data_IF_777499828538
#
_entry.id   IF_777499828538
#
_cell.length_a   1.000
_cell.length_b   1.000
_cell.length_c   1.000
_cell.angle_alpha   90.00
_cell.angle_beta   90.00
_cell.angle_gamma   90.00
#
_symmetry.space_group_name_H-M   'P 1'
#
loop_
_entity.id
_entity.type
_entity.pdbx_description
1 polymer ?
#
# COMPACT_ATOMS: atom_id res chain seq x y z
N UNK A 1 7.16 4.41 -34.63
CA UNK A 1 6.71 3.41 -34.20
C UNK A 1 6.95 2.48 -32.92
N UNK A 2 6.57 2.92 -31.51
CA UNK A 2 6.67 2.33 -30.37
C UNK A 2 6.20 0.83 -30.71
N UNK A 3 7.35 0.10 -29.91
CA UNK A 3 6.77 -1.50 -29.84
C UNK A 3 5.74 -1.65 -28.98
N UNK A 4 4.71 -2.46 -28.84
CA UNK A 4 3.78 -3.04 -28.35
C UNK A 4 4.81 -3.40 -26.93
N UNK A 5 4.04 -2.97 -25.95
CA UNK A 5 4.60 -3.05 -24.36
C UNK A 5 4.28 -4.26 -24.02
N UNK A 6 5.04 -5.61 -24.71
CA UNK A 6 4.85 -6.83 -24.16
C UNK A 6 6.10 -7.26 -22.90
N UNK A 7 6.55 -6.14 -22.26
CA UNK A 7 7.32 -7.06 -21.61
C UNK A 7 6.02 -7.54 -20.85
N UNK A 8 7.23 -8.56 -20.13
CA UNK A 8 6.50 -10.28 -19.33
C UNK A 8 5.66 -9.54 -18.43
N UNK A 9 4.50 -9.82 -18.10
CA UNK A 9 3.91 -9.01 -16.52
C UNK A 9 4.36 -9.75 -15.34
N UNK A 10 5.03 -8.88 -14.49
CA UNK A 10 5.70 -9.61 -13.67
C UNK A 10 4.68 -9.98 -12.26
N UNK A 11 4.47 -11.42 -12.65
CA UNK A 11 3.73 -12.11 -11.68
C UNK A 11 3.60 -11.47 -10.15
N UNK A 12 4.65 -11.65 -9.58
CA UNK A 12 5.14 -10.86 -8.42
C UNK A 12 4.10 -9.90 -7.48
N UNK A 13 4.86 -9.06 -8.50
CA UNK A 13 3.71 -7.74 -8.40
C UNK A 13 2.20 -7.51 -8.45
N UNK A 14 1.63 -8.55 -9.33
CA UNK A 14 0.20 -8.64 -9.68
C UNK A 14 -0.58 -9.35 -8.69
N UNK A 15 0.41 -10.04 -7.53
CA UNK A 15 -0.09 -11.05 -6.70
C UNK A 15 -0.19 -10.41 -5.64
N UNK A 16 1.10 -9.38 -5.42
CA UNK A 16 0.94 -8.00 -4.49
C UNK A 16 0.42 -7.37 -4.32
N UNK A 17 -0.04 -7.11 -4.85
CA UNK A 17 -1.31 -5.65 -5.61
C UNK A 17 -2.56 -6.85 -5.25
N UNK A 18 -2.59 -7.36 -5.68
CA UNK A 18 -4.33 -8.54 -5.30
C UNK A 18 -4.13 -8.69 -4.15
N UNK A 19 -3.10 -8.86 -3.26
CA UNK A 19 -3.14 -9.27 -2.06
C UNK A 19 -3.57 -8.41 -1.24
N UNK A 20 -3.33 -6.75 -1.43
CA UNK A 20 -3.13 -5.70 -0.61
C UNK A 20 -4.30 -4.71 -1.19
N UNK A 21 -4.75 -5.29 -2.06
CA UNK A 21 -6.19 -4.26 -2.84
C UNK A 21 -7.12 -3.97 -2.22
N UNK A 22 -8.07 -4.50 -1.23
CA UNK A 22 -8.60 -4.52 -0.63
C UNK A 22 -8.38 -3.68 0.52
N UNK A 23 -7.18 -3.44 1.14
CA UNK A 23 -6.67 -2.50 2.02
C UNK A 23 -6.95 -1.37 2.24
N UNK A 24 -7.29 -0.90 3.11
CA UNK A 24 -7.37 0.65 3.38
C UNK A 24 -6.42 1.48 4.70
N UNK A 25 -5.54 2.01 4.39
CA UNK A 25 -4.24 2.26 5.06
C UNK A 25 -3.90 3.82 5.50
N UNK A 26 -4.29 4.58 6.48
CA UNK A 26 -4.53 6.12 7.05
C UNK A 26 -3.01 6.49 6.60
N UNK A 27 -1.77 5.81 6.56
CA UNK A 27 -0.15 6.13 5.82
C UNK A 27 -0.40 6.52 4.19
N UNK A 28 -1.26 5.47 4.16
CA UNK A 28 -1.39 5.82 2.61
C UNK A 28 -2.21 6.74 2.23
N UNK A 29 -3.35 7.17 2.52
CA UNK A 29 -4.06 8.05 2.39
C UNK A 29 -3.49 9.20 2.72
N UNK A 30 -2.97 9.84 3.58
CA UNK A 30 -2.05 10.74 4.25
C UNK A 30 -1.16 11.02 3.51
N UNK A 31 -0.10 10.44 2.30
CA UNK A 31 0.86 10.63 1.76
C UNK A 31 -0.03 10.98 0.07
N UNK A 32 -0.74 9.98 -0.45
CA UNK A 32 -1.72 10.36 -1.41
C UNK A 32 -2.22 11.47 -1.70
N UNK A 33 -3.48 11.80 -0.41
CA UNK A 33 -3.72 13.32 0.35
C UNK A 33 -3.23 14.49 -0.16
N UNK A 34 -2.36 14.46 0.55
CA UNK A 34 -0.96 15.17 0.58
C UNK A 34 -0.45 15.70 -0.32
N UNK A 35 -0.13 15.08 -1.49
CA UNK A 35 0.55 14.99 -2.75
C UNK A 35 -0.59 15.77 -3.45
N UNK A 36 -1.71 14.91 -3.67
CA UNK A 36 -3.39 15.41 -4.29
C UNK A 36 -3.82 17.14 -4.31
N UNK A 37 -3.74 16.94 -2.71
CA UNK A 37 -4.03 18.34 -2.08
C UNK A 37 -2.90 19.73 -2.68
N UNK A 38 -1.70 19.15 -2.80
CA UNK A 38 -0.46 20.31 -3.09
C UNK A 38 -0.52 20.37 -5.04
N UNK A 39 -1.04 19.08 -5.62
CA UNK A 39 -1.01 19.64 -7.16
C UNK A 39 -2.21 20.47 -7.34
N UNK A 40 -3.20 20.13 -6.74
CA UNK A 40 -4.20 20.85 -6.67
C UNK A 40 -4.65 22.26 -6.12
N UNK A 41 -3.47 22.86 -5.41
CA UNK A 41 -2.77 23.90 -5.17
C UNK A 41 -2.10 24.64 -6.33
N UNK A 42 -1.14 24.15 -6.70
CA UNK A 42 -0.60 23.91 -7.81
C UNK A 42 -1.37 24.28 -9.30
N UNK A 43 -2.32 23.72 -9.39
CA UNK A 43 -3.03 23.83 -10.76
C UNK A 43 -3.66 25.17 -10.94
N UNK A 44 -4.33 25.77 -9.47
CA UNK A 44 -5.02 26.69 -8.58
C UNK A 44 -4.02 28.04 -8.76
N UNK A 45 -2.80 28.34 -8.53
CA UNK A 45 -2.09 29.47 -8.32
C UNK A 45 -0.93 29.19 -9.68
N UNK A 46 -0.57 27.69 -10.28
CA UNK A 46 0.62 28.29 -11.16
C UNK A 46 1.68 28.43 -10.63
N UNK A 47 1.95 28.11 -9.57
CA UNK A 47 2.90 28.32 -8.48
C UNK A 47 3.97 26.64 -8.51
N UNK A 48 5.14 26.40 -8.58
CA UNK A 48 5.83 25.11 -8.57
C UNK A 48 5.67 24.15 -9.51
N UNK A 49 6.00 23.45 -9.64
CA UNK A 49 6.33 22.13 -10.56
C UNK A 49 5.18 21.48 -10.43
N UNK A 50 4.50 21.10 -11.30
CA UNK A 50 3.30 19.98 -11.30
C UNK A 50 3.73 18.61 -11.73
N UNK A 51 3.64 17.57 -11.68
CA UNK A 51 3.35 16.15 -11.50
C UNK A 51 3.16 16.18 -12.76
N UNK A 52 3.96 15.39 -14.03
CA UNK A 52 3.63 15.06 -15.23
C UNK A 52 4.04 13.78 -15.51
N UNK A 53 2.96 12.31 -15.51
CA UNK A 53 1.63 12.89 -15.05
C UNK A 53 0.71 11.87 -14.80
N UNK A 54 1.37 10.75 -14.33
CA UNK A 54 1.07 10.28 -13.27
C UNK A 54 2.44 9.84 -12.25
N UNK A 55 1.62 9.08 -11.03
CA UNK A 55 2.81 8.81 -9.98
C UNK A 55 2.24 7.66 -9.27
N UNK A 56 2.81 6.51 -9.19
CA UNK A 56 2.88 5.40 -8.45
C UNK A 56 3.64 5.50 -7.56
N UNK A 57 3.19 5.34 -6.53
CA UNK A 57 3.61 5.03 -5.09
C UNK A 57 3.65 3.90 -4.29
N UNK A 58 4.46 2.83 -4.07
CA UNK A 58 4.46 2.03 -3.01
C UNK A 58 5.28 1.75 -1.62
N UNK A 59 5.06 1.15 -1.04
CA UNK A 59 5.90 0.90 0.71
C UNK A 59 6.04 -0.51 0.67
N UNK A 60 6.16 -1.34 0.29
CA UNK A 60 6.08 -2.47 0.48
C UNK A 60 6.98 -3.19 1.04
N UNK A 61 7.86 -2.56 1.87
CA UNK A 61 9.25 -2.86 2.52
C UNK A 61 8.33 -2.94 4.02
N UNK A 62 7.12 -2.21 4.11
CA UNK A 62 6.43 -2.21 5.37
C UNK A 62 5.90 -3.62 5.70
N UNK A 63 5.37 -4.61 4.64
CA UNK A 63 4.94 -5.88 4.46
C UNK A 63 5.79 -6.58 5.69
N UNK A 64 5.24 -8.05 6.32
CA UNK A 64 5.83 -8.68 7.12
C UNK A 64 6.75 -9.34 6.03
N UNK A 65 8.05 -9.49 6.69
CA UNK A 65 9.35 -10.13 6.05
C UNK A 65 8.75 -11.64 5.34
N UNK A 66 7.74 -12.16 5.91
CA UNK A 66 7.25 -13.62 5.25
C UNK A 66 6.76 -13.23 3.99
N UNK A 67 6.06 -12.23 3.94
CA UNK A 67 5.05 -12.26 2.53
C UNK A 67 6.54 -10.97 1.44
N UNK A 68 7.42 -10.18 1.64
CA UNK A 68 7.80 -10.29 0.97
C UNK A 68 9.07 -10.91 0.43
N UNK A 69 9.29 -12.04 0.86
CA UNK A 69 10.54 -12.89 0.03
C UNK A 69 9.61 -14.36 -0.45
N UNK A 70 8.54 -14.85 0.08
CA UNK A 70 7.99 -15.39 -0.91
C UNK A 70 7.60 -15.92 -2.50
N UNK A 71 8.63 -16.45 -3.30
CA UNK A 71 8.51 -16.54 -4.61
C UNK A 71 7.88 -17.81 -4.58
N UNK A 72 7.75 -18.59 -3.79
CA UNK A 72 7.23 -19.93 -4.14
C UNK A 72 5.55 -20.35 -3.37
N UNK A 73 4.60 -20.34 -3.81
CA UNK A 73 3.58 -21.26 -3.35
C UNK A 73 3.24 -21.14 -1.81
N UNK A 74 2.48 -20.67 -1.12
CA UNK A 74 1.31 -20.75 0.04
C UNK A 74 1.89 -20.76 1.27
N UNK A 75 1.94 -19.59 1.98
CA UNK A 75 2.02 -19.94 3.56
C UNK A 75 1.72 -19.01 4.48
N UNK A 76 1.49 -17.15 3.46
CA UNK A 76 1.19 -15.97 4.42
C UNK A 76 0.12 -15.55 3.99
N UNK A 77 -1.00 -15.83 3.84
CA UNK A 77 -1.97 -15.06 4.13
C UNK A 77 -1.97 -14.53 5.42
N UNK A 78 -2.07 -13.41 6.32
CA UNK A 78 -2.12 -13.39 7.53
C UNK A 78 -3.49 -13.63 7.69
N UNK A 79 -3.87 -14.45 9.47
CA UNK A 79 -4.78 -14.60 9.51
C UNK A 79 -6.49 -13.41 9.45
N UNK A 80 -6.83 -14.20 8.77
CA UNK A 80 -7.92 -12.59 8.22
C UNK A 80 -8.69 -12.92 9.30
N UNK A 81 -9.32 -11.44 9.72
CA UNK A 81 -10.04 -11.11 10.91
C UNK A 81 -11.43 -12.19 10.60
N UNK A 82 -11.57 -12.45 11.91
CA UNK A 82 -12.74 -13.28 12.00
C UNK A 82 -14.21 -12.22 12.36
N UNK A 83 -13.93 -11.25 12.69
CA UNK A 83 -14.63 -10.65 12.84
C UNK A 83 -14.14 -9.35 12.27
N UNK A 84 -15.49 -8.00 11.63
CA UNK A 84 -15.14 -6.85 11.21
C UNK A 84 -15.34 -5.60 12.24
N UNK A 85 -13.85 -5.59 12.59
CA UNK A 85 -13.10 -4.56 13.29
C UNK A 85 -13.10 -3.38 12.85
N UNK A 86 -13.30 -2.02 13.48
CA UNK A 86 -12.89 -1.14 12.69
C UNK A 86 -11.36 -0.68 11.85
N UNK A 87 -10.34 -2.13 12.16
CA UNK A 87 -8.78 -1.61 11.68
C UNK A 87 -8.67 -3.07 10.70
N UNK A 88 -10.07 -3.59 10.31
CA UNK A 88 -10.49 -4.65 9.53
C UNK A 88 -9.84 -4.32 8.00
N UNK A 89 -9.41 -3.74 7.59
CA UNK A 89 -8.94 -3.06 6.28
C UNK A 89 -7.17 -2.84 6.94
N UNK A 90 -6.87 -2.48 7.80
CA UNK A 90 -5.17 -2.89 8.14
C UNK A 90 -4.82 -3.91 8.51
N UNK A 91 -6.04 -4.73 9.71
CA UNK A 91 -5.42 -6.45 9.41
C UNK A 91 -5.73 -7.13 8.43
N UNK A 92 -6.07 -7.10 7.52
CA UNK A 92 -6.27 -7.75 5.93
C UNK A 92 -4.93 -7.68 5.61
N UNK A 93 -4.13 -6.51 5.51
CA UNK A 93 -3.12 -6.37 4.90
C UNK A 93 -1.65 -7.07 5.37
N UNK A 94 -1.67 -6.51 7.41
CA UNK A 94 -0.69 -6.67 7.95
C UNK A 94 -1.02 -8.00 9.00
N UNK A 95 -2.06 -8.22 9.17
CA UNK A 95 -2.34 -9.56 9.93
C UNK A 95 -3.28 -8.95 11.28
N UNK A 96 -4.37 -9.62 12.01
CA UNK A 96 -4.46 -9.14 13.22
C UNK A 96 -3.33 -9.33 14.33
N UNK A 97 -2.24 -9.97 14.47
CA UNK A 97 -1.30 -10.33 15.14
C UNK A 97 -0.05 -8.86 15.24
N UNK A 98 0.05 -8.25 14.07
CA UNK A 98 0.71 -7.38 13.81
C UNK A 98 -0.55 -5.61 13.94
N UNK A 99 -1.40 -5.89 14.25
CA UNK A 99 -2.49 -4.60 14.84
C UNK A 99 -2.64 -5.24 15.94
N UNK A 100 -2.35 -6.21 16.95
CA UNK A 100 -2.44 -6.12 18.40
C UNK A 100 -1.26 -5.94 18.62
N UNK A 101 -0.34 -5.87 18.19
CA UNK A 101 1.14 -5.38 18.37
C UNK A 101 1.42 -3.73 18.40
N UNK A 102 0.37 -3.43 17.20
CA UNK A 102 0.21 -1.62 17.45
C UNK A 102 -0.47 -1.33 18.94
N UNK A 103 -1.74 -1.53 18.80
CA UNK A 103 -2.66 -1.59 20.11
C UNK A 103 -1.82 -1.52 21.52
N UNK A 104 -0.38 -2.62 21.21
CA UNK A 104 0.18 -2.33 22.88
C UNK A 104 1.22 -1.53 22.95
N UNK A 105 1.69 -1.44 21.58
CA UNK A 105 2.85 -0.37 21.66
C UNK A 105 2.54 0.75 22.56
N UNK A 106 4.08 1.45 23.18
CA UNK A 106 3.60 2.27 24.04
C UNK A 106 4.87 3.87 23.28
N UNK A 107 4.34 4.96 22.69
CA UNK A 107 5.17 5.06 22.01
C UNK A 107 5.00 6.87 22.87
N UNK A 108 6.01 7.83 22.87
CA UNK A 108 6.24 8.90 23.54
C UNK A 108 6.22 9.82 22.34
N UNK A 109 5.61 10.97 21.99
CA UNK A 109 5.32 11.57 21.10
C UNK A 109 6.24 12.95 21.53
#
# INVERSE_FOLDING_TARGET
>A
REKPFTDELNKHWIKLFSKTCTGDLCPMQAVIGGIAAQEAMKAVTGKFMPIKQFLYFDAIECLPENVYQASDEMTFAPKLPTKKSRYYSQEVVFGEDFQQKICKSKYFV
#
